data_IF_015922100050
#
_entry.id   IF_015922100050
#
_cell.length_a   1.000
_cell.length_b   1.000
_cell.length_c   1.000
_cell.angle_alpha   90.00
_cell.angle_beta   90.00
_cell.angle_gamma   90.00
#
_symmetry.space_group_name_H-M   'P 1'
#
loop_
_entity.id
_entity.type
_entity.pdbx_description
1 polymer ?
#
# COMPACT_ATOMS: atom_id res chain seq x y z
N UNK A 1 24.92 -27.75 4.69
CA UNK A 1 25.06 -26.59 5.13
C UNK A 1 23.53 -26.19 5.67
N UNK A 2 24.05 -25.70 7.01
CA UNK A 2 22.60 -25.80 7.95
C UNK A 2 21.98 -24.19 7.80
N UNK A 3 20.60 -24.09 7.81
CA UNK A 3 20.00 -22.75 7.53
C UNK A 3 19.46 -23.02 8.87
N UNK A 4 19.26 -21.28 9.47
CA UNK A 4 18.78 -20.73 10.12
C UNK A 4 18.05 -18.90 10.07
N UNK A 5 16.50 -19.57 9.88
CA UNK A 5 15.62 -18.49 9.30
C UNK A 5 15.30 -18.21 11.23
N UNK A 6 14.82 -17.12 11.53
CA UNK A 6 14.28 -16.29 12.91
C UNK A 6 12.97 -16.38 12.49
N UNK A 7 12.44 -16.53 13.78
CA UNK A 7 10.71 -15.79 14.18
C UNK A 7 10.79 -14.12 13.05
N UNK A 8 9.67 -14.91 12.24
CA UNK A 8 9.12 -13.51 11.43
C UNK A 8 10.17 -13.12 10.49
N UNK A 9 11.24 -14.07 10.26
CA UNK A 9 11.91 -13.66 8.70
C UNK A 9 11.31 -14.83 7.64
N UNK A 10 11.98 -14.15 6.62
CA UNK A 10 11.61 -15.83 5.39
C UNK A 10 13.67 -15.33 4.79
N UNK A 11 13.60 -16.57 4.58
CA UNK A 11 14.73 -16.97 3.40
C UNK A 11 14.47 -16.93 2.22
N UNK A 12 14.52 -16.29 1.27
CA UNK A 12 14.69 -16.59 -0.33
C UNK A 12 15.33 -16.91 -0.85
N UNK A 13 15.34 -17.81 -2.06
CA UNK A 13 16.43 -18.54 -2.75
C UNK A 13 16.06 -18.42 -3.91
N UNK A 14 16.69 -17.23 -4.63
CA UNK A 14 16.72 -16.60 -6.12
C UNK A 14 17.67 -17.62 -6.80
N UNK A 15 16.91 -18.18 -7.89
CA UNK A 15 17.81 -19.10 -8.99
C UNK A 15 17.98 -18.56 -9.92
N UNK A 16 19.24 -17.38 -10.40
CA UNK A 16 19.53 -16.74 -11.34
C UNK A 16 19.31 -16.94 -12.69
N UNK A 17 19.17 -18.09 -12.90
CA UNK A 17 18.43 -18.99 -14.66
C UNK A 17 17.62 -19.12 -14.73
N UNK A 18 16.40 -18.42 -13.71
CA UNK A 18 15.10 -18.96 -14.46
C UNK A 18 14.00 -17.73 -13.49
N UNK A 19 14.37 -16.56 -12.82
CA UNK A 19 13.23 -15.83 -12.37
C UNK A 19 12.88 -16.67 -11.23
N UNK A 20 12.74 -17.66 -11.13
CA UNK A 20 12.17 -18.41 -9.71
C UNK A 20 12.99 -18.47 -8.63
N UNK A 21 12.18 -18.59 -7.19
CA UNK A 21 12.57 -18.79 -6.14
C UNK A 21 11.84 -19.66 -5.38
N UNK A 22 12.62 -20.57 -4.46
CA UNK A 22 11.39 -20.70 -3.35
C UNK A 22 12.02 -20.14 -1.71
N UNK A 23 10.66 -19.97 -0.99
CA UNK A 23 10.94 -19.45 0.22
C UNK A 23 10.34 -20.33 1.31
N UNK A 24 11.82 -19.96 2.59
CA UNK A 24 12.00 -20.69 3.92
C UNK A 24 11.53 -19.52 5.01
N UNK A 25 9.82 -19.71 5.18
CA UNK A 25 9.81 -18.64 6.55
C UNK A 25 10.40 -19.31 8.30
N UNK A 26 10.35 -18.57 9.09
CA UNK A 26 11.02 -18.72 10.56
C UNK A 26 10.26 -19.05 11.21
N UNK A 27 10.06 -19.81 12.45
CA UNK A 27 11.59 -20.83 12.61
C UNK A 27 12.16 -21.41 11.81
N UNK A 28 12.65 -21.36 11.11
CA UNK A 28 13.92 -22.84 10.85
C UNK A 28 15.27 -23.04 11.42
N UNK A 29 15.46 -23.74 11.83
CA UNK A 29 17.18 -24.51 12.38
C UNK A 29 16.99 -25.80 11.95
N UNK A 30 17.57 -26.18 10.51
CA UNK A 30 17.55 -27.52 10.08
C UNK A 30 19.05 -27.42 8.83
N UNK A 31 19.02 -28.69 8.22
CA UNK A 31 19.47 -29.27 7.13
C UNK A 31 18.76 -29.03 5.77
N UNK A 32 19.12 -27.85 4.99
CA UNK A 32 17.70 -27.37 3.14
C UNK A 32 17.92 -28.99 2.47
N UNK A 33 16.69 -29.28 2.84
CA UNK A 33 16.30 -30.53 2.31
C UNK A 33 15.56 -29.93 0.85
N UNK A 34 15.39 -31.05 -0.31
CA UNK A 34 14.71 -30.19 -1.71
C UNK A 34 13.59 -30.43 -1.52
N UNK A 35 13.05 -31.36 -0.29
CA UNK A 35 11.53 -31.65 0.06
C UNK A 35 10.90 -29.86 0.24
N UNK A 36 11.85 -29.49 0.97
CA UNK A 36 11.26 -27.66 1.28
C UNK A 36 11.20 -27.02 0.59
N UNK A 37 11.77 -27.15 -0.50
CA UNK A 37 12.43 -26.04 -2.04
C UNK A 37 11.83 -27.09 -3.37
N UNK A 38 10.37 -26.75 -3.63
CA UNK A 38 9.78 -27.28 -4.36
C UNK A 38 10.14 -26.74 -6.24
N UNK A 39 10.65 -25.69 -5.82
CA UNK A 39 11.59 -24.98 -7.35
C UNK A 39 12.81 -25.49 -7.81
N UNK A 40 13.43 -25.81 -6.66
CA UNK A 40 14.91 -26.45 -6.88
C UNK A 40 14.42 -27.92 -7.23
N UNK A 41 13.59 -28.60 -6.67
CA UNK A 41 13.11 -30.04 -6.58
C UNK A 41 13.04 -30.05 -8.08
N UNK A 42 12.52 -29.31 -8.89
CA UNK A 42 11.70 -29.10 -9.94
C UNK A 42 13.11 -29.32 -11.24
N UNK A 43 14.11 -28.12 -11.03
CA UNK A 43 14.96 -27.78 -11.79
C UNK A 43 15.89 -29.12 -11.54
N UNK A 44 16.53 -29.72 -10.53
CA UNK A 44 17.26 -30.92 -10.22
C UNK A 44 16.73 -32.13 -11.21
N UNK A 45 15.44 -32.24 -10.78
CA UNK A 45 14.76 -33.42 -11.74
C UNK A 45 14.66 -33.43 -13.53
N UNK A 46 14.96 -31.60 -13.71
CA UNK A 46 14.84 -31.67 -15.62
C UNK A 46 16.55 -31.57 -15.63
N UNK A 47 17.59 -31.33 -14.99
CA UNK A 47 18.38 -31.05 -15.06
C UNK A 47 20.07 -31.82 -14.93
N UNK A 48 19.55 -32.39 -13.58
CA UNK A 48 21.15 -33.42 -12.98
C UNK A 48 21.67 -34.70 -13.87
N UNK A 49 22.38 -34.35 -14.28
CA UNK A 49 23.29 -34.71 -14.89
C UNK A 49 24.92 -34.81 -14.49
N UNK A 50 24.70 -34.96 -13.62
CA UNK A 50 26.53 -34.49 -12.73
C UNK A 50 26.54 -33.40 -12.66
N UNK A 51 26.23 -32.66 -12.98
CA UNK A 51 27.08 -31.09 -13.41
C UNK A 51 27.27 -29.89 -11.95
N UNK A 52 27.62 -28.98 -11.59
CA UNK A 52 27.91 -27.96 -11.02
C UNK A 52 26.59 -27.39 -9.96
N UNK A 53 26.86 -27.35 -9.12
CA UNK A 53 25.94 -26.75 -8.13
C UNK A 53 25.35 -25.55 -8.41
N UNK A 54 23.66 -25.91 -8.61
CA UNK A 54 23.35 -24.47 -8.96
C UNK A 54 23.31 -23.27 -8.14
N UNK A 55 23.63 -21.85 -8.77
CA UNK A 55 23.94 -21.01 -8.17
C UNK A 55 22.78 -20.24 -7.36
N UNK A 56 22.30 -20.31 -6.50
CA UNK A 56 21.33 -19.48 -5.79
C UNK A 56 21.78 -18.87 -4.86
N UNK A 57 21.04 -17.19 -5.35
CA UNK A 57 21.40 -15.86 -3.77
C UNK A 57 20.66 -16.00 -3.29
N UNK A 58 21.02 -15.90 -1.73
CA UNK A 58 20.08 -15.99 -0.18
C UNK A 58 19.66 -15.10 0.06
N UNK A 59 18.60 -14.10 0.18
CA UNK A 59 18.35 -12.87 0.97
C UNK A 59 17.38 -13.36 1.75
N UNK A 60 17.49 -12.43 3.29
CA UNK A 60 17.03 -13.04 4.31
C UNK A 60 16.08 -11.31 4.45
N UNK A 61 14.70 -11.58 4.45
CA UNK A 61 13.62 -10.81 4.67
C UNK A 61 12.79 -10.81 5.75
N UNK A 62 13.16 -9.67 6.45
CA UNK A 62 12.18 -8.80 7.58
C UNK A 62 10.74 -8.90 7.39
N UNK A 63 9.98 -9.89 8.15
CA UNK A 63 8.63 -9.88 7.72
C UNK A 63 7.77 -9.64 8.98
N UNK A 64 8.00 -8.86 9.59
CA UNK A 64 7.60 -8.05 10.90
C UNK A 64 6.12 -7.38 10.04
N UNK A 65 5.22 -7.53 10.51
CA UNK A 65 3.68 -7.24 10.54
C UNK A 65 3.61 -5.98 11.54
N UNK A 66 2.81 -4.67 10.60
CA UNK A 66 2.60 -3.76 11.24
C UNK A 66 3.68 -2.74 11.32
N UNK A 67 4.77 -3.06 10.41
CA UNK A 67 5.42 -1.81 9.89
C UNK A 67 4.83 -0.41 9.81
N UNK A 68 5.37 0.69 10.29
CA UNK A 68 4.31 2.12 9.85
C UNK A 68 5.50 2.76 9.12
N UNK A 69 4.76 3.87 7.98
CA UNK A 69 5.48 4.56 7.51
C UNK A 69 4.89 6.14 7.29
N UNK A 70 5.06 6.58 8.49
CA UNK A 70 4.43 8.13 8.25
C UNK A 70 4.69 8.93 7.10
N UNK A 71 3.43 9.89 6.91
CA UNK A 71 3.55 10.53 5.52
C UNK A 71 2.71 12.34 6.26
N UNK A 72 3.46 12.87 5.66
CA UNK A 72 2.82 14.16 5.19
C UNK A 72 2.31 14.80 4.03
N UNK A 73 1.47 15.04 3.68
CA UNK A 73 1.20 15.75 2.04
C UNK A 73 1.09 17.21 2.44
N UNK A 74 1.68 17.77 1.83
CA UNK A 74 1.28 19.42 2.02
C UNK A 74 -0.13 19.91 1.37
N UNK A 75 -0.57 21.65 1.36
CA UNK A 75 -1.83 21.38 0.71
C UNK A 75 -1.45 21.04 -1.01
N UNK A 76 -2.69 20.39 -1.49
CA UNK A 76 -2.82 20.20 -2.54
C UNK A 76 -4.45 20.29 -3.49
N UNK A 77 -4.60 20.23 -4.45
CA UNK A 77 -5.96 20.61 -4.99
C UNK A 77 -6.96 19.36 -5.12
N UNK A 78 -8.40 19.64 -4.13
CA UNK A 78 -9.18 18.91 -4.75
C UNK A 78 -10.55 19.37 -5.02
N UNK A 79 -11.52 18.88 -6.15
CA UNK A 79 -12.01 19.37 -7.17
C UNK A 79 -13.55 18.57 -6.52
N UNK A 80 -14.43 19.78 -5.98
CA UNK A 80 -15.49 19.09 -5.80
C UNK A 80 -16.24 18.37 -6.95
N UNK A 81 -17.57 17.37 -6.52
CA UNK A 81 -18.37 16.53 -7.64
C UNK A 81 -19.34 17.33 -7.99
N UNK A 82 -19.98 18.44 -7.33
CA UNK A 82 -20.80 19.26 -7.53
C UNK A 82 -20.58 20.33 -8.86
N UNK A 83 -21.37 20.00 -9.97
CA UNK A 83 -20.90 21.16 -10.53
C UNK A 83 -21.03 22.50 -10.51
N UNK A 84 -21.78 23.20 -9.04
CA UNK A 84 -21.80 24.17 -8.86
C UNK A 84 -20.57 24.72 -7.77
N UNK A 85 -20.09 23.82 -7.25
CA UNK A 85 -18.30 24.01 -6.53
C UNK A 85 -17.20 24.04 -7.77
N UNK A 86 -17.65 23.54 -9.02
CA UNK A 86 -16.32 23.10 -9.44
C UNK A 86 -15.24 24.39 -9.62
N UNK A 87 -16.00 25.34 -9.60
CA UNK A 87 -14.94 26.62 -9.78
C UNK A 87 -14.51 27.12 -8.61
N UNK A 88 -14.50 26.42 -7.43
CA UNK A 88 -13.83 26.66 -5.87
C UNK A 88 -12.94 25.62 -6.21
N UNK A 89 -11.33 26.70 -5.79
CA UNK A 89 -10.07 26.32 -5.69
C UNK A 89 -9.78 25.73 -3.99
N UNK A 90 -10.37 24.37 -3.54
CA UNK A 90 -10.40 24.14 -2.78
C UNK A 90 -9.06 23.35 -1.93
N UNK A 91 -8.05 23.49 -1.19
CA UNK A 91 -6.74 22.90 -1.04
C UNK A 91 -6.95 22.10 0.17
N UNK A 92 -6.73 20.71 0.61
CA UNK A 92 -6.17 20.08 1.57
C UNK A 92 -4.43 19.83 2.10
N UNK A 93 -4.45 19.37 2.92
CA UNK A 93 -2.82 18.91 3.52
C UNK A 93 -3.25 17.69 4.65
N UNK A 94 -3.01 16.61 4.69
CA UNK A 94 -2.97 15.31 4.88
C UNK A 94 -1.57 14.98 6.17
N UNK A 95 -2.07 14.43 6.73
CA UNK A 95 -0.82 13.76 7.88
C UNK A 95 -1.61 12.78 8.40
N UNK A 96 -0.99 11.46 8.43
CA UNK A 96 -0.78 9.80 8.51
C UNK A 96 -0.27 9.25 8.35
N UNK A 97 -0.36 7.79 8.80
CA UNK A 97 0.98 6.65 8.38
C UNK A 97 0.00 5.67 7.40
N UNK A 98 0.90 4.61 7.00
CA UNK A 98 0.37 3.64 6.20
C UNK A 98 0.96 2.28 7.35
N UNK A 99 0.21 1.26 7.18
CA UNK A 99 0.87 0.29 8.18
C UNK A 99 0.99 -0.53 7.00
N UNK A 100 1.82 -1.72 6.64
CA UNK A 100 2.14 -2.43 5.86
C UNK A 100 3.16 -3.71 6.34
N UNK A 101 3.17 -4.92 5.45
CA UNK A 101 3.77 -5.68 5.37
C UNK A 101 4.28 -6.26 4.19
N UNK A 102 5.30 -7.40 4.35
CA UNK A 102 6.21 -7.55 3.12
C UNK A 102 5.67 -9.00 2.97
N UNK A 103 4.07 -9.00 2.15
CA UNK A 103 4.29 -10.19 2.21
C UNK A 103 4.70 -11.95 1.47
N UNK A 104 4.63 -12.94 1.92
CA UNK A 104 5.66 -14.11 1.41
C UNK A 104 4.81 -15.24 0.45
N UNK A 105 4.06 -14.41 -0.09
CA UNK A 105 3.38 -14.91 -2.00
C UNK A 105 4.38 -14.66 -2.39
N UNK A 106 4.47 -15.74 -3.26
CA UNK A 106 5.13 -15.40 -4.88
C UNK A 106 4.93 -14.27 -5.39
N UNK A 107 4.13 -14.32 -6.10
CA UNK A 107 3.98 -12.93 -6.92
C UNK A 107 4.02 -11.69 -5.98
N UNK A 108 3.99 -11.44 -5.36
CA UNK A 108 4.39 -9.89 -4.60
C UNK A 108 6.01 -9.91 -4.09
N UNK A 109 6.76 -10.82 -3.86
CA UNK A 109 7.84 -11.40 -3.57
C UNK A 109 8.74 -11.47 -4.86
N UNK A 110 7.73 -11.63 -6.10
CA UNK A 110 8.82 -11.28 -7.31
C UNK A 110 8.93 -9.88 -7.26
N UNK A 111 7.89 -9.02 -7.12
CA UNK A 111 7.65 -7.13 -7.15
C UNK A 111 9.28 -6.87 -6.14
N UNK A 112 8.86 -7.50 -4.87
CA UNK A 112 9.94 -7.05 -3.99
C UNK A 112 11.22 -7.41 -4.18
N UNK A 113 11.57 -8.65 -4.95
CA UNK A 113 12.88 -8.79 -5.44
C UNK A 113 13.45 -7.91 -7.00
N UNK A 114 12.59 -7.78 -7.40
CA UNK A 114 12.44 -7.28 -8.67
C UNK A 114 13.12 -5.09 -8.29
N UNK A 115 12.22 -4.86 -6.94
CA UNK A 115 12.43 -3.38 -6.56
C UNK A 115 13.18 -3.32 -5.97
N UNK A 116 14.05 -4.36 -4.88
CA UNK A 116 14.98 -4.20 -3.84
C UNK A 116 16.27 -5.04 -4.12
N UNK A 117 16.11 -6.31 -5.05
CA UNK A 117 17.49 -7.63 -4.57
C UNK A 117 18.55 -6.65 -5.43
N UNK A 118 18.75 -5.98 -6.39
CA UNK A 118 19.80 -5.77 -7.14
C UNK A 118 21.05 -4.68 -6.58
N UNK A 119 20.21 -4.40 -5.45
CA UNK A 119 20.84 -3.22 -4.67
C UNK A 119 21.08 -2.67 -3.07
N UNK A 120 22.30 -2.75 -2.26
CA UNK A 120 22.43 -2.93 -1.23
C UNK A 120 21.25 -1.41 -0.52
N UNK A 121 20.17 -1.87 -0.54
CA UNK A 121 19.12 -0.91 -0.54
C UNK A 121 19.09 -0.51 1.14
N UNK A 122 19.58 0.54 1.61
CA UNK A 122 19.35 1.03 3.37
C UNK A 122 17.77 1.38 3.39
N UNK A 123 17.43 0.97 4.61
CA UNK A 123 15.96 1.18 5.00
C UNK A 123 15.38 2.74 5.11
N UNK A 124 16.65 3.66 5.20
CA UNK A 124 16.02 5.29 4.57
C UNK A 124 15.49 4.96 3.01
N UNK A 125 16.17 4.60 2.53
CA UNK A 125 16.04 4.34 0.80
C UNK A 125 15.17 3.93 0.17
N UNK A 126 14.56 2.33 1.42
CA UNK A 126 13.69 2.24 1.12
C UNK A 126 12.24 2.86 1.55
N UNK A 127 12.41 3.55 2.74
CA UNK A 127 11.04 4.56 3.46
C UNK A 127 10.79 5.43 2.00
N UNK A 128 12.06 6.07 1.18
CA UNK A 128 11.65 7.46 1.15
C UNK A 128 11.10 7.15 -0.58
N UNK A 129 12.00 5.93 -0.99
CA UNK A 129 11.20 5.49 -2.22
C UNK A 129 10.04 4.99 -2.16
N UNK A 130 9.19 4.55 -1.48
CA UNK A 130 8.03 4.15 -0.67
C UNK A 130 6.90 5.18 -0.35
N UNK A 131 7.48 6.23 0.27
CA UNK A 131 6.69 7.07 0.89
C UNK A 131 6.36 8.32 -0.51
N UNK A 132 7.72 8.16 -1.31
CA UNK A 132 7.42 8.72 -2.45
C UNK A 132 6.05 8.14 -3.41
N UNK A 133 5.97 6.98 -3.85
CA UNK A 133 4.51 7.10 -3.96
C UNK A 133 3.47 6.29 -3.80
N UNK A 134 3.39 6.87 -2.50
CA UNK A 134 2.41 6.66 -1.28
C UNK A 134 1.86 8.43 -1.17
N UNK A 135 2.88 9.15 -1.32
CA UNK A 135 2.48 10.67 -1.09
C UNK A 135 1.66 10.94 -2.54
N UNK A 136 2.15 10.64 -3.67
CA UNK A 136 1.67 10.13 -5.17
C UNK A 136 0.27 9.66 -4.91
N UNK A 137 0.42 8.29 -5.07
CA UNK A 137 -1.32 7.64 -4.73
C UNK A 137 -2.01 8.36 -3.78
N UNK A 138 -2.24 8.73 -2.49
CA UNK A 138 -2.74 9.69 -2.25
C UNK A 138 -3.28 10.08 -2.46
N UNK A 139 -2.37 11.46 -2.96
CA UNK A 139 -2.81 13.03 -3.73
C UNK A 139 -4.05 12.11 -4.79
N UNK A 140 -3.36 11.22 -5.82
CA UNK A 140 -4.31 11.08 -6.60
C UNK A 140 -5.77 10.79 -6.45
N UNK A 141 -5.86 9.57 -5.16
CA UNK A 141 -7.07 8.88 -4.69
C UNK A 141 -8.00 9.97 -4.03
N UNK A 142 -7.38 10.86 -2.98
CA UNK A 142 -7.93 11.77 -2.40
C UNK A 142 -8.54 12.98 -3.63
N UNK A 143 -7.66 13.73 -4.87
CA UNK A 143 -7.89 14.33 -5.50
C UNK A 143 -9.71 14.08 -6.33
N UNK A 144 -9.77 12.42 -6.43
CA UNK A 144 -10.85 11.96 -6.93
C UNK A 144 -11.83 11.14 -5.69
N UNK A 145 -11.78 11.28 -4.84
CA UNK A 145 -12.36 11.05 -3.73
C UNK A 145 -13.62 11.19 -3.92
N UNK A 146 -14.44 13.09 -4.18
CA UNK A 146 -15.83 13.50 -4.12
C UNK A 146 -16.32 13.04 -5.31
N UNK A 147 -15.65 12.71 -6.95
CA UNK A 147 -15.87 12.19 -7.70
C UNK A 147 -16.44 11.06 -7.86
N UNK A 148 -15.45 10.37 -6.77
CA UNK A 148 -15.53 8.43 -7.12
C UNK A 148 -16.72 7.94 -6.29
N UNK A 149 -16.27 8.77 -5.15
CA UNK A 149 -17.67 8.61 -3.66
C UNK A 149 -18.93 9.21 -3.79
N UNK A 150 -18.78 10.10 -4.04
CA UNK A 150 -19.94 11.33 -3.67
C UNK A 150 -19.98 11.96 -2.77
N UNK A 151 -18.70 11.76 -1.93
CA UNK A 151 -18.47 12.78 -1.00
C UNK A 151 -18.40 13.73 -0.78
N UNK A 152 -18.92 14.36 0.39
CA UNK A 152 -18.51 16.29 -0.26
C UNK A 152 -17.10 16.96 0.44
N UNK A 153 -16.57 17.59 -0.02
CA UNK A 153 -15.00 17.80 0.56
C UNK A 153 -15.10 18.31 2.00
N UNK A 154 -15.87 19.35 1.95
CA UNK A 154 -16.21 19.59 3.44
C UNK A 154 -16.73 18.80 4.60
N UNK A 155 -17.00 17.35 4.33
CA UNK A 155 -16.49 15.95 5.21
C UNK A 155 -15.85 15.51 5.50
N UNK A 156 -14.46 15.54 4.84
CA UNK A 156 -13.42 14.63 4.82
C UNK A 156 -12.76 14.86 6.39
N UNK A 157 -12.88 15.58 7.61
CA UNK A 157 -12.68 15.59 8.91
C UNK A 157 -13.43 15.02 9.25
N UNK A 158 -15.07 14.52 8.83
CA UNK A 158 -15.79 14.06 9.72
C UNK A 158 -15.81 12.68 9.43
N UNK A 159 -15.36 12.04 8.50
CA UNK A 159 -15.36 10.85 7.81
C UNK A 159 -14.17 10.31 7.93
N UNK A 160 -13.15 10.91 8.53
CA UNK A 160 -11.51 10.27 8.40
C UNK A 160 -11.44 8.92 8.50
N UNK A 161 -12.10 8.03 9.51
CA UNK A 161 -11.62 6.76 9.29
C UNK A 161 -11.95 6.24 8.47
N UNK A 162 -13.29 6.26 7.78
CA UNK A 162 -13.48 5.63 6.54
C UNK A 162 -12.97 5.92 4.84
N UNK A 163 -12.80 7.43 5.36
CA UNK A 163 -11.94 7.88 4.01
C UNK A 163 -10.29 6.96 4.04
N UNK A 164 -9.61 7.16 5.44
CA UNK A 164 -8.22 6.31 5.51
C UNK A 164 -8.61 4.95 4.83
N UNK A 165 -9.65 4.01 5.18
CA UNK A 165 -10.04 2.16 4.34
C UNK A 165 -10.42 2.70 3.30
N UNK A 166 -10.97 3.87 2.41
CA UNK A 166 -11.16 4.25 0.84
C UNK A 166 -9.69 4.43 0.58
N UNK A 167 -8.53 5.02 1.00
CA UNK A 167 -7.66 5.26 0.29
C UNK A 167 -6.39 3.90 0.35
N UNK A 168 -6.48 2.96 1.83
CA UNK A 168 -6.13 1.90 1.54
C UNK A 168 -6.05 0.99 0.42
N UNK A 169 -7.55 1.14 0.33
CA UNK A 169 -8.61 0.02 -0.63
C UNK A 169 -8.15 0.13 -2.00
N UNK A 170 -7.66 1.54 -2.66
CA UNK A 170 -7.35 2.53 -3.77
C UNK A 170 -5.31 2.25 -4.09
N UNK A 171 -4.81 2.29 -3.20
CA UNK A 171 -3.35 2.21 -3.10
C UNK A 171 -2.45 0.59 -3.14
N UNK A 172 -3.23 0.14 -2.13
CA UNK A 172 -2.90 -1.60 -1.98
C UNK A 172 -1.96 -2.10 -3.64
N UNK A 173 -2.98 -2.34 -4.65
CA UNK A 173 -2.32 -2.83 -5.75
C UNK A 173 -1.01 -1.68 -6.29
N UNK A 174 -1.21 -0.50 -6.46
CA UNK A 174 0.03 0.17 -7.14
C UNK A 174 1.38 0.38 -6.38
N UNK A 175 1.04 -0.03 -4.88
CA UNK A 175 2.49 0.09 -3.94
C UNK A 175 2.46 -1.65 -4.17
N UNK A 176 1.97 -2.84 -4.10
CA UNK A 176 2.37 -3.64 -4.22
C UNK A 176 2.90 -4.56 -5.28
N UNK A 177 2.16 -3.99 -6.85
CA UNK A 177 3.10 -4.26 -7.74
C UNK A 177 4.20 -3.44 -7.78
N UNK A 178 4.38 -2.21 -7.71
CA UNK A 178 5.98 -1.18 -7.76
C UNK A 178 7.03 -1.80 -7.07
N UNK A 179 6.12 -2.44 -5.46
CA UNK A 179 7.75 -2.79 -4.38
C UNK A 179 7.33 -3.80 -3.62
N UNK A 180 6.14 -4.64 -4.10
CA UNK A 180 6.12 -5.99 -3.27
C UNK A 180 5.47 -5.85 -1.98
N UNK A 181 5.41 -4.63 -1.32
CA UNK A 181 4.83 -4.03 -0.32
C UNK A 181 3.38 -4.03 -0.34
N UNK A 182 2.79 -4.73 1.20
CA UNK A 182 1.43 -4.88 1.25
C UNK A 182 0.85 -3.60 2.17
N UNK A 183 0.33 -2.70 1.13
CA UNK A 183 -0.94 -1.85 2.76
C UNK A 183 -1.79 -2.51 3.46
N UNK A 184 -1.95 -2.63 4.68
CA UNK A 184 -2.76 -3.06 5.64
C UNK A 184 -3.69 -2.39 6.01
N UNK A 185 -3.02 -0.85 5.93
CA UNK A 185 -3.98 -0.05 6.75
C UNK A 185 -3.62 1.68 6.30
N UNK A 186 -4.75 2.10 6.29
CA UNK A 186 -3.84 4.11 6.33
C UNK A 186 -5.02 4.46 7.16
N UNK A 187 -4.12 5.15 8.17
CA UNK A 187 -4.52 5.69 9.41
C UNK A 187 -4.23 7.68 8.96
N UNK A 188 -5.44 8.55 8.32
CA UNK A 188 -5.40 9.47 8.67
C UNK A 188 -5.13 10.29 10.10
N UNK A 189 -4.87 10.83 10.45
CA UNK A 189 -4.30 11.80 11.28
C UNK A 189 -4.98 13.04 11.83
N UNK A 190 -4.94 13.70 10.64
CA UNK A 190 -5.14 15.11 10.41
C UNK A 190 -5.60 15.48 8.61
N UNK A 191 -6.78 15.96 8.57
CA UNK A 191 -6.83 16.83 7.16
C UNK A 191 -7.33 18.23 7.35
N UNK A 192 -6.33 19.21 7.01
CA UNK A 192 -6.15 20.68 7.20
C UNK A 192 -6.78 21.08 5.90
N UNK A 193 -7.65 21.84 5.68
CA UNK A 193 -8.35 23.03 4.80
C UNK A 193 -7.49 24.13 4.87
N UNK A 194 -7.16 25.15 3.35
CA UNK A 194 -6.51 26.19 3.53
C UNK A 194 -7.52 27.25 3.82
N UNK A 195 -8.15 27.36 5.17
CA UNK A 195 -9.47 28.14 5.10
C UNK A 195 -8.99 29.29 5.06
N UNK A 196 -7.74 30.04 4.56
CA UNK A 196 -7.48 31.51 3.84
C UNK A 196 -7.82 31.92 2.45
N UNK A 197 -7.95 30.56 1.88
CA UNK A 197 -8.59 30.67 0.29
C UNK A 197 -10.04 31.14 0.06
N UNK A 198 -10.31 31.91 -0.81
CA UNK A 198 -11.34 31.78 -0.96
C UNK A 198 -12.41 30.95 -1.51
N UNK A 199 -11.89 29.93 -2.26
CA UNK A 199 -12.49 28.80 -2.46
C UNK A 199 -13.51 28.02 -1.10
N UNK A 200 -12.32 27.98 0.04
CA UNK A 200 -13.10 27.49 1.00
C UNK A 200 -13.88 28.24 1.81
N UNK A 201 -13.89 29.71 2.18
CA UNK A 201 -14.60 30.79 2.58
C UNK A 201 -15.92 30.56 1.96
N UNK A 202 -15.65 30.55 0.50
CA UNK A 202 -17.40 30.59 -0.39
C UNK A 202 -18.33 29.52 -0.11
N UNK A 203 -17.10 28.43 -0.29
CA UNK A 203 -17.81 27.14 0.32
C UNK A 203 -18.33 26.89 2.12
N UNK A 204 -17.79 27.37 2.56
CA UNK A 204 -18.13 27.08 3.80
C UNK A 204 -19.38 28.16 4.31
N UNK A 205 -19.65 29.17 3.68
CA UNK A 205 -20.84 30.03 4.05
C UNK A 205 -21.86 29.39 3.40
N UNK A 206 -22.04 28.63 2.08
CA UNK A 206 -22.80 28.14 1.38
C UNK A 206 -23.00 26.80 1.74
N UNK A 207 -22.24 26.41 3.32
CA UNK A 207 -22.78 24.72 3.81
C UNK A 207 -23.31 24.93 5.20
N UNK A 208 -22.97 26.48 5.69
CA UNK A 208 -23.52 27.10 7.16
C UNK A 208 -25.30 26.72 7.21
N UNK A 209 -25.97 26.95 5.59
CA UNK A 209 -27.06 26.80 5.76
C UNK A 209 -27.86 25.66 5.78
N UNK A 210 -27.14 24.24 5.29
CA UNK A 210 -28.32 22.96 4.83
C UNK A 210 -27.74 22.43 5.85
N UNK A 211 -28.43 20.94 6.47
CA UNK A 211 -28.66 20.30 7.31
C UNK A 211 -27.90 18.95 6.93
N UNK A 212 -26.35 19.63 7.83
CA UNK A 212 -25.24 18.62 7.70
C UNK A 212 -25.41 16.97 8.06
N UNK A 213 -26.23 16.59 9.00
CA UNK A 213 -25.91 15.36 9.58
C UNK A 213 -26.66 14.52 8.58
N UNK A 214 -27.78 14.24 7.75
CA UNK A 214 -28.33 13.48 7.15
C UNK A 214 -27.70 13.17 5.44
N UNK A 215 -26.69 14.19 4.93
CA UNK A 215 -26.26 13.95 3.78
C UNK A 215 -24.64 13.25 4.17
N UNK A 216 -24.13 13.40 5.30
CA UNK A 216 -23.52 12.91 6.10
C UNK A 216 -23.01 11.43 6.15
N UNK A 217 -24.81 10.83 6.59
CA UNK A 217 -24.98 9.13 7.07
C UNK A 217 -24.95 8.75 5.20
N UNK A 218 -25.40 9.55 4.25
CA UNK A 218 -25.89 9.23 3.05
C UNK A 218 -24.55 8.92 2.47
N UNK A 219 -23.33 9.31 2.88
CA UNK A 219 -22.16 9.41 2.08
C UNK A 219 -20.98 8.58 2.76
N UNK A 220 -21.36 8.12 4.39
CA UNK A 220 -20.47 7.34 5.11
C UNK A 220 -21.08 5.55 4.31
N UNK A 221 -22.62 5.81 4.06
CA UNK A 221 -23.14 4.39 3.78
C UNK A 221 -22.41 4.61 2.29
N UNK A 222 -22.37 5.33 1.33
CA UNK A 222 -21.90 5.19 0.04
C UNK A 222 -19.96 4.82 0.09
N UNK A 223 -19.42 5.18 0.77
CA UNK A 223 -18.12 4.40 1.06
C UNK A 223 -17.83 3.50 1.46
N UNK A 224 -18.84 2.93 2.58
CA UNK A 224 -18.94 1.21 2.54
C UNK A 224 -19.38 0.96 1.87
N UNK A 225 -20.44 1.06 0.95
CA UNK A 225 -20.67 0.20 -0.22
C UNK A 225 -19.86 -0.04 -1.30
N UNK A 226 -18.61 1.25 -1.58
CA UNK A 226 -17.60 0.91 -2.20
C UNK A 226 -16.71 -0.36 -1.60
N UNK A 227 -16.41 0.01 -0.47
CA UNK A 227 -15.57 -1.42 0.35
C UNK A 227 -16.04 -2.74 -0.19
N UNK A 228 -17.36 -3.10 0.14
CA UNK A 228 -17.95 -4.02 -0.10
C UNK A 228 -17.96 -4.87 -1.31
N UNK A 229 -18.13 -3.70 -2.51
CA UNK A 229 -18.07 -4.03 -3.76
C UNK A 229 -16.20 -4.69 -3.98
N UNK A 230 -15.84 -3.80 -3.55
CA UNK A 230 -14.38 -3.97 -3.93
C UNK A 230 -14.04 -5.09 -3.29
N UNK A 231 -14.26 -5.48 -1.91
CA UNK A 231 -13.95 -6.80 -1.65
C UNK A 231 -14.81 -7.90 -2.26
N UNK A 232 -15.65 -7.95 -2.45
CA UNK A 232 -15.95 -8.87 -3.46
C UNK A 232 -16.19 -9.27 -5.08
N UNK A 233 -14.93 -8.23 -5.68
CA UNK A 233 -14.44 -8.30 -6.87
C UNK A 233 -12.99 -8.76 -6.51
N UNK A 234 -12.43 -9.05 -5.50
CA UNK A 234 -11.22 -9.50 -5.27
C UNK A 234 -11.11 -11.27 -4.84
N UNK A 235 -12.65 -11.28 -4.48
CA UNK A 235 -12.96 -13.07 -4.23
C UNK A 235 -13.37 -14.05 -6.09
#
# INVERSE_FOLDING_TARGET
SSLRVRPGQAAVFLYQNKGTYDVITGPYDDVVRTENMPVLASIIGTAYKGGTPFPAEVYFINLSKGMELPFVIPFFRVIPSEPEYKAYDIEVAIKGAMTFEIPTRQEYLKYFLEAWGSSDTSMADFESKVKTLLTQEVKRVVSNAPKDTGIFIMHFNALIGELGRYICSRIQDPIAHRFGVFASGINIEDIRYDEESEGYQRLKRLTEDQTHLYNLENEKTALLGYEIQRQTMRT
#
